data_IF_248641848372
#
_entry.id   IF_248641848372
#
_cell.length_a   1.000
_cell.length_b   1.000
_cell.length_c   1.000
_cell.angle_alpha   90.00
_cell.angle_beta   90.00
_cell.angle_gamma   90.00
#
_symmetry.space_group_name_H-M   'P 1'
#
loop_
_entity.id
_entity.type
_entity.pdbx_description
1 polymer ?
#
# COMPACT_ATOMS: atom_id res chain seq x y z
N UNK A 1 34.59 -35.46 2.02
CA UNK A 1 34.35 -34.63 2.87
C UNK A 1 33.17 -33.53 2.03
N UNK A 2 32.15 -33.80 2.05
CA UNK A 2 31.07 -32.45 0.84
C UNK A 2 30.35 -31.90 2.09
N UNK A 3 31.14 -30.80 2.25
CA UNK A 3 30.60 -29.19 3.18
C UNK A 3 29.49 -28.75 1.50
N UNK A 4 28.32 -28.78 2.25
CA UNK A 4 27.03 -28.89 1.45
C UNK A 4 26.79 -26.79 1.09
N UNK A 5 26.32 -26.89 -0.20
CA UNK A 5 26.56 -25.96 -0.51
C UNK A 5 25.64 -25.34 -0.75
N UNK A 6 24.31 -25.59 0.29
CA UNK A 6 23.38 -25.10 1.14
C UNK A 6 23.28 -23.33 1.75
N UNK A 7 25.15 -23.44 2.32
CA UNK A 7 24.77 -22.36 3.32
C UNK A 7 24.81 -20.96 2.73
N UNK A 8 25.96 -21.13 1.84
CA UNK A 8 26.31 -20.09 0.95
C UNK A 8 24.81 -19.45 -0.19
N UNK A 9 23.89 -20.40 -0.28
CA UNK A 9 22.84 -19.69 -1.06
C UNK A 9 22.20 -19.12 -0.02
N UNK A 10 22.09 -19.70 1.35
CA UNK A 10 21.03 -18.35 2.42
C UNK A 10 22.07 -17.49 2.56
N UNK A 11 23.09 -17.48 2.42
CA UNK A 11 23.79 -16.19 2.56
C UNK A 11 23.74 -15.05 1.42
N UNK A 12 23.43 -15.90 0.19
CA UNK A 12 22.88 -15.11 -1.02
C UNK A 12 20.90 -14.22 -0.79
N UNK A 13 20.32 -14.89 0.05
CA UNK A 13 18.84 -14.97 -0.06
C UNK A 13 18.86 -14.11 1.01
N UNK A 14 19.50 -14.72 1.92
CA UNK A 14 19.43 -13.18 3.03
C UNK A 14 20.24 -11.88 2.84
N UNK A 15 21.35 -12.03 2.06
CA UNK A 15 21.66 -10.73 1.56
C UNK A 15 20.57 -10.00 0.26
N UNK A 16 19.57 -10.87 0.01
CA UNK A 16 18.94 -10.13 -1.17
C UNK A 16 17.48 -9.55 -0.40
N UNK A 17 17.36 -10.18 1.08
CA UNK A 17 16.25 -9.94 1.74
C UNK A 17 16.24 -8.23 2.60
N UNK A 18 18.22 -7.70 1.97
CA UNK A 18 18.42 -6.61 2.60
C UNK A 18 18.64 -5.57 1.58
N UNK A 19 18.58 -6.24 0.24
CA UNK A 19 18.68 -5.85 -1.11
C UNK A 19 17.28 -5.22 -1.57
N UNK A 20 16.36 -5.83 -1.48
CA UNK A 20 14.91 -5.77 -1.86
C UNK A 20 14.53 -4.16 -1.38
N UNK A 21 14.41 -4.10 -0.44
CA UNK A 21 13.88 -2.57 0.26
C UNK A 21 14.78 -1.85 -0.51
N UNK A 22 15.89 -1.53 -0.76
CA UNK A 22 17.00 -0.72 -1.20
C UNK A 22 17.01 -0.64 -2.90
N UNK A 23 16.74 -1.31 -3.40
CA UNK A 23 16.27 -1.50 -5.47
C UNK A 23 14.76 -1.20 -5.23
N UNK A 24 13.95 -1.11 -4.34
CA UNK A 24 12.70 -0.59 -4.58
C UNK A 24 13.34 1.32 -3.82
N UNK A 25 13.51 1.37 -3.31
CA UNK A 25 14.12 2.14 -2.20
C UNK A 25 14.95 3.33 -4.01
N UNK A 26 15.83 2.88 -4.25
CA UNK A 26 16.35 3.59 -5.60
C UNK A 26 15.87 3.57 -6.55
N UNK A 27 15.00 2.72 -6.87
CA UNK A 27 13.85 2.71 -7.94
C UNK A 27 12.76 4.09 -7.57
N UNK A 28 12.26 4.34 -6.46
CA UNK A 28 11.75 5.35 -6.05
C UNK A 28 12.59 6.41 -6.15
N UNK A 29 13.99 6.56 -5.49
CA UNK A 29 14.78 7.83 -5.67
C UNK A 29 14.85 7.56 -6.65
N UNK A 30 15.39 7.07 -7.38
CA UNK A 30 15.86 7.51 -9.23
C UNK A 30 14.48 8.19 -9.99
N UNK A 31 13.65 7.69 -9.51
CA UNK A 31 12.07 8.16 -9.78
C UNK A 31 11.76 9.70 -9.38
N UNK A 32 12.55 9.95 -8.41
CA UNK A 32 12.73 11.34 -7.62
C UNK A 32 13.52 12.43 -8.51
N UNK A 33 14.53 12.21 -8.64
CA UNK A 33 15.31 12.94 -8.89
C UNK A 33 15.61 13.65 -10.58
N UNK A 34 14.47 13.41 -11.32
CA UNK A 34 14.57 13.98 -12.60
C UNK A 34 13.65 14.94 -12.80
N UNK A 35 13.53 16.32 -12.39
CA UNK A 35 11.93 17.26 -12.65
C UNK A 35 12.11 17.01 -14.14
N UNK A 36 10.82 17.34 -14.42
CA UNK A 36 10.21 18.07 -15.67
C UNK A 36 9.79 17.08 -16.71
N UNK A 37 7.95 17.40 -16.31
CA UNK A 37 7.24 16.73 -17.47
C UNK A 37 6.75 15.06 -16.88
N UNK A 38 5.47 14.64 -16.55
CA UNK A 38 4.89 13.14 -16.84
C UNK A 38 6.18 12.14 -15.74
N UNK A 39 6.45 12.50 -14.63
CA UNK A 39 6.61 11.21 -13.73
C UNK A 39 5.57 10.48 -13.02
N UNK A 40 4.55 9.64 -13.99
CA UNK A 40 3.86 8.25 -13.50
C UNK A 40 5.47 7.52 -13.12
N UNK A 41 4.97 7.12 -11.34
CA UNK A 41 5.47 5.59 -11.51
C UNK A 41 4.60 4.66 -12.39
N UNK A 42 5.62 3.89 -13.10
CA UNK A 42 4.76 2.74 -14.24
C UNK A 42 4.44 2.14 -12.93
N UNK A 43 3.30 1.79 -12.67
CA UNK A 43 2.91 0.99 -11.72
C UNK A 43 2.64 -0.67 -12.26
N UNK A 44 2.65 -0.39 -13.62
CA UNK A 44 2.55 -1.44 -14.22
C UNK A 44 4.11 -2.46 -14.23
N UNK A 45 5.21 -1.73 -14.18
CA UNK A 45 6.23 -2.43 -13.97
C UNK A 45 7.18 -2.58 -12.61
N UNK A 46 6.21 -1.71 -11.88
CA UNK A 46 6.37 -1.83 -10.39
C UNK A 46 5.52 -3.30 -9.78
N UNK A 47 4.53 -3.38 -10.84
CA UNK A 47 3.30 -4.24 -10.05
C UNK A 47 4.13 -5.75 -10.66
N UNK A 48 4.46 -6.12 -12.09
CA UNK A 48 5.33 -7.35 -12.01
C UNK A 48 6.81 -7.54 -11.18
N UNK A 49 7.44 -6.98 -10.91
CA UNK A 49 8.51 -7.05 -9.73
C UNK A 49 7.69 -7.44 -8.45
N UNK A 50 6.30 -6.70 -7.91
CA UNK A 50 6.08 -7.10 -6.53
C UNK A 50 5.60 -8.56 -6.99
N UNK A 51 4.74 -8.83 -7.76
CA UNK A 51 3.89 -9.73 -8.48
C UNK A 51 5.25 -10.89 -8.13
N UNK A 52 6.29 -10.86 -8.98
CA UNK A 52 7.36 -11.91 -8.95
C UNK A 52 7.88 -11.63 -7.22
N UNK A 53 7.77 -11.10 -6.08
CA UNK A 53 8.05 -11.40 -4.60
C UNK A 53 7.97 -12.12 -3.72
N UNK A 54 8.65 -13.26 -3.71
CA UNK A 54 8.40 -13.89 -3.31
C UNK A 54 7.95 -14.17 -1.01
N UNK A 55 8.23 -12.95 -0.52
CA UNK A 55 7.93 -12.37 0.37
C UNK A 55 7.71 -10.87 0.48
N UNK A 56 6.30 -10.54 0.91
CA UNK A 56 6.02 -8.71 0.39
C UNK A 56 5.83 -8.69 1.95
N UNK A 57 6.35 -7.45 2.33
CA UNK A 57 6.37 -6.65 3.65
C UNK A 57 5.83 -4.97 3.91
N UNK A 58 5.57 -4.75 4.79
CA UNK A 58 4.81 -3.74 4.72
C UNK A 58 5.25 -2.29 3.77
N UNK A 59 6.64 -2.06 3.52
CA UNK A 59 7.22 -1.18 2.87
C UNK A 59 6.94 -1.32 1.25
N UNK A 60 7.02 -3.14 0.30
CA UNK A 60 6.60 -3.20 -0.52
C UNK A 60 5.50 -3.10 -1.16
N UNK A 61 4.20 -3.45 0.00
CA UNK A 61 2.43 -2.85 0.01
C UNK A 61 2.25 -1.62 -0.20
N UNK A 62 2.88 -0.88 0.74
CA UNK A 62 2.88 0.62 0.64
C UNK A 62 3.20 1.58 -0.76
N UNK A 63 4.22 0.72 -1.06
CA UNK A 63 4.94 1.51 -2.29
C UNK A 63 3.58 1.49 -3.81
N UNK A 64 3.75 -0.15 -3.70
CA UNK A 64 2.31 -0.22 -4.91
C UNK A 64 1.08 0.12 -4.66
N UNK A 65 0.71 0.22 -3.41
CA UNK A 65 -0.56 1.36 -2.88
C UNK A 65 -0.51 2.45 -3.44
N UNK A 66 0.49 3.04 -3.04
CA UNK A 66 0.70 4.57 -3.00
C UNK A 66 0.77 4.85 -4.49
N UNK A 67 1.67 3.94 -5.41
CA UNK A 67 1.62 4.00 -6.45
C UNK A 67 0.20 4.01 -7.45
N UNK A 68 -0.74 3.40 -6.88
CA UNK A 68 -2.03 2.93 -7.85
C UNK A 68 -3.04 4.43 -7.19
N UNK A 69 -2.74 4.77 -6.20
CA UNK A 69 -3.15 5.80 -5.21
C UNK A 69 -3.44 7.44 -5.82
N UNK A 70 -2.02 7.63 -6.80
CA UNK A 70 -1.25 8.35 -7.10
C UNK A 70 -1.77 8.70 -8.28
N UNK A 71 -2.00 8.08 -9.03
CA UNK A 71 -2.58 8.30 -10.83
C UNK A 71 -3.57 8.36 -10.71
N UNK A 72 -3.52 10.09 -10.81
CA UNK A 72 -5.04 10.92 -10.93
C UNK A 72 -5.24 10.66 -12.80
N UNK A 73 -5.09 10.53 -13.62
CA UNK A 73 -5.33 10.60 -14.98
C UNK A 73 -6.10 9.40 -15.03
N UNK A 74 -5.99 8.43 -14.53
CA UNK A 74 -6.71 6.73 -14.51
C UNK A 74 -7.68 6.88 -12.86
N UNK A 75 -8.19 7.79 -12.54
CA UNK A 75 -8.62 7.71 -11.17
C UNK A 75 -9.32 6.57 -11.05
N UNK A 76 -10.20 5.91 -11.96
CA UNK A 76 -11.33 4.75 -11.11
C UNK A 76 -10.30 3.15 -11.71
N UNK A 77 -9.75 2.98 -12.39
CA UNK A 77 -8.91 1.71 -13.14
C UNK A 77 -7.84 1.58 -11.96
N UNK A 78 -7.15 2.85 -11.71
CA UNK A 78 -5.94 2.84 -10.52
C UNK A 78 -7.04 2.86 -9.33
N UNK A 79 -7.88 3.33 -8.50
CA UNK A 79 -8.58 3.09 -7.56
C UNK A 79 -8.87 1.65 -7.23
N UNK A 80 -9.21 1.30 -8.12
CA UNK A 80 -9.51 -0.24 -8.02
C UNK A 80 -8.57 -1.13 -7.86
N UNK A 81 -7.35 -1.09 -8.76
CA UNK A 81 -6.26 -1.74 -8.56
C UNK A 81 -5.55 -1.61 -7.08
N UNK A 82 -5.81 -0.43 -6.31
CA UNK A 82 -5.64 0.35 -5.40
C UNK A 82 -6.49 -1.09 -4.03
N UNK A 83 -8.11 -0.90 -4.32
CA UNK A 83 -8.22 -1.52 -3.65
C UNK A 83 -8.48 -3.33 -3.76
N UNK A 84 -8.06 -3.93 -4.83
CA UNK A 84 -7.76 -5.06 -4.79
C UNK A 84 -6.11 -5.64 -3.91
N UNK A 85 -5.22 -4.37 -3.96
CA UNK A 85 -4.11 -5.01 -3.51
C UNK A 85 -4.02 -4.92 -2.06
N UNK A 86 -5.15 -3.93 -1.38
CA UNK A 86 -5.14 -3.68 0.48
C UNK A 86 -6.07 -5.13 0.38
N UNK A 87 -6.70 -5.62 -0.46
CA UNK A 87 -7.84 -6.82 -0.16
C UNK A 87 -6.23 -8.28 -0.23
N UNK A 88 -5.60 -7.91 -1.14
CA UNK A 88 -4.69 -9.07 -1.22
C UNK A 88 -3.69 -9.14 0.23
N UNK A 89 -3.15 -7.32 0.78
CA UNK A 89 -2.44 -7.42 1.84
C UNK A 89 -3.06 -8.00 2.95
N UNK A 90 -4.72 -7.98 3.29
CA UNK A 90 -5.38 -8.96 4.35
C UNK A 90 -5.60 -9.91 4.83
N UNK A 91 -5.05 -10.76 3.12
CA UNK A 91 -5.28 -11.94 3.70
C UNK A 91 -4.18 -12.15 3.45
N UNK A 92 -2.90 -11.62 2.89
CA UNK A 92 -1.47 -12.44 2.91
C UNK A 92 -1.18 -12.96 3.74
N UNK A 93 -0.16 -14.44 3.23
CA UNK A 93 0.24 -15.54 4.27
C UNK A 93 1.40 -14.44 5.27
N UNK A 94 1.72 -13.79 5.26
CA UNK A 94 2.84 -13.22 6.39
C UNK A 94 2.26 -12.15 6.57
N UNK A 95 1.14 -12.14 7.31
CA UNK A 95 0.44 -11.41 8.32
C UNK A 95 0.60 -9.52 8.26
N UNK A 96 0.81 -9.02 7.06
CA UNK A 96 1.50 -7.67 7.23
C UNK A 96 0.18 -6.86 7.62
N UNK A 97 0.20 -6.09 8.21
CA UNK A 97 -0.62 -5.36 8.98
C UNK A 97 -0.60 -3.80 8.40
N UNK A 98 -1.70 -3.78 7.93
CA UNK A 98 -2.00 -2.05 7.98
C UNK A 98 -1.28 -1.07 8.29
N UNK A 99 -0.59 -0.02 7.61
CA UNK A 99 0.12 1.08 7.98
C UNK A 99 -0.72 2.52 8.06
N UNK A 100 -0.60 3.39 9.01
CA UNK A 100 -1.50 4.38 8.84
C UNK A 100 -1.41 5.19 7.73
N UNK A 101 -0.31 5.12 6.75
CA UNK A 101 -0.02 6.18 5.51
C UNK A 101 -1.17 4.73 4.10
N UNK A 102 -1.11 3.64 4.40
CA UNK A 102 -1.75 2.82 4.16
C UNK A 102 -3.73 3.27 4.23
N UNK A 103 -4.14 3.30 5.42
CA UNK A 103 -5.33 3.47 5.90
C UNK A 103 -5.58 4.88 4.94
N UNK A 104 -4.66 5.83 5.27
CA UNK A 104 -5.20 7.03 4.61
C UNK A 104 -5.32 7.12 3.38
N UNK A 105 -4.64 6.41 2.35
CA UNK A 105 -4.64 6.08 1.23
C UNK A 105 -5.82 5.29 0.87
N UNK A 106 -6.04 4.28 1.52
CA UNK A 106 -7.16 3.62 1.08
C UNK A 106 -8.83 4.40 1.27
N UNK A 107 -8.54 5.01 2.22
CA UNK A 107 -9.55 5.60 2.45
C UNK A 107 -10.20 7.33 1.29
N UNK A 108 -8.90 7.94 1.13
CA UNK A 108 -9.41 8.68 0.03
C UNK A 108 -9.65 8.18 -1.48
N UNK A 109 -9.23 6.99 -1.62
CA UNK A 109 -9.21 5.87 -2.90
C UNK A 109 -10.79 5.38 -2.89
N UNK A 110 -11.28 4.96 -1.68
CA UNK A 110 -12.99 4.55 -1.38
C UNK A 110 -13.86 5.85 -1.45
N UNK A 111 -13.19 6.96 -0.89
CA UNK A 111 -14.11 7.92 -0.66
C UNK A 111 -14.08 8.65 -2.56
N UNK A 112 -13.04 8.54 -3.56
CA UNK A 112 -12.80 8.84 -4.67
C UNK A 112 -13.81 7.80 -5.26
N UNK A 113 -14.16 7.09 -5.14
CA UNK A 113 -14.33 5.48 -5.78
C UNK A 113 -16.47 5.59 -5.39
N UNK A 114 -16.56 6.36 -4.35
CA UNK A 114 -17.76 6.38 -3.73
C UNK A 114 -18.51 5.35 -3.15
N UNK A 115 -17.00 4.21 -2.86
CA UNK A 115 -17.30 2.69 -2.15
C UNK A 115 -17.56 2.54 -0.62
N UNK A 116 -18.87 2.65 -0.34
CA UNK A 116 -18.65 2.49 1.51
C UNK A 116 -18.25 1.45 2.81
N UNK A 117 -18.75 0.61 1.42
CA UNK A 117 -18.65 -0.74 2.27
C UNK A 117 -17.19 -1.43 2.22
N UNK A 118 -16.47 -1.25 1.38
CA UNK A 118 -14.83 -1.34 1.48
C UNK A 118 -14.00 -0.15 2.46
N UNK A 119 -14.66 1.18 2.41
CA UNK A 119 -14.18 2.18 3.27
C UNK A 119 -14.48 2.24 4.81
N UNK A 120 -15.36 1.07 5.03
CA UNK A 120 -16.31 0.94 6.46
C UNK A 120 -16.10 -0.52 6.72
N UNK A 121 -15.05 -1.28 5.98
CA UNK A 121 -14.44 -2.41 6.09
C UNK A 121 -12.97 -2.01 7.47
N UNK A 122 -12.16 -0.73 6.28
CA UNK A 122 -11.16 0.01 7.11
C UNK A 122 -11.31 0.51 8.04
N UNK A 123 -12.44 1.12 8.57
CA UNK A 123 -12.77 1.79 9.73
C UNK A 123 -12.71 1.08 10.78
N UNK A 124 -13.27 -0.22 10.20
CA UNK A 124 -13.70 -1.70 11.76
C UNK A 124 -12.19 -2.08 11.99
N UNK A 125 -10.93 -1.60 10.81
CA UNK A 125 -9.65 -2.60 10.51
C UNK A 125 -9.07 -1.09 11.85
N UNK A 126 -9.12 0.05 11.34
CA UNK A 126 -8.57 1.24 12.38
C UNK A 126 -9.57 1.01 13.79
N UNK A 127 -10.40 0.91 13.96
CA UNK A 127 -11.24 0.77 15.26
C UNK A 127 -10.47 -0.52 15.97
N UNK A 128 -9.89 -1.35 15.42
CA UNK A 128 -8.98 -2.23 15.79
C UNK A 128 -8.11 -2.32 16.40
N UNK A 129 -6.88 -1.07 15.53
CA UNK A 129 -5.74 -1.26 15.77
C UNK A 129 -5.30 0.22 16.10
N UNK A 130 -6.16 1.12 16.18
CA UNK A 130 -5.56 2.76 17.27
C UNK A 130 -6.54 2.60 17.82
N UNK A 131 -5.65 3.30 18.97
CA UNK A 131 -6.11 4.08 20.19
C UNK A 131 -7.18 5.13 19.73
N UNK A 132 -8.39 5.62 19.77
CA UNK A 132 -9.19 6.87 19.32
C UNK A 132 -8.55 7.57 18.26
N UNK A 133 -8.79 6.83 16.87
CA UNK A 133 -8.98 7.35 15.45
C UNK A 133 -9.04 8.62 15.55
N UNK A 134 -10.07 9.23 16.23
CA UNK A 134 -10.67 10.24 15.95
C UNK A 134 -9.46 11.76 16.10
N UNK A 135 -8.50 11.25 17.13
CA UNK A 135 -7.51 12.11 17.66
C UNK A 135 -6.41 11.90 16.65
N UNK A 136 -5.96 11.19 15.79
CA UNK A 136 -5.06 11.21 14.57
C UNK A 136 -5.92 11.84 13.42
N UNK A 137 -5.22 13.05 13.47
CA UNK A 137 -5.61 14.14 12.41
C UNK A 137 -5.86 13.41 11.27
N UNK A 138 -4.85 12.55 10.22
CA UNK A 138 -4.71 11.86 9.04
C UNK A 138 -6.03 11.06 8.86
N UNK A 139 -6.23 10.30 10.03
CA UNK A 139 -7.11 8.74 9.76
C UNK A 139 -8.43 9.57 9.94
N UNK A 140 -8.45 10.27 11.33
CA UNK A 140 -9.63 11.08 11.31
C UNK A 140 -10.62 12.11 10.11
N UNK A 141 -9.51 12.96 9.25
CA UNK A 141 -10.17 13.69 8.56
C UNK A 141 -10.42 12.61 7.19
N UNK A 142 -9.23 11.49 7.40
CA UNK A 142 -9.95 10.67 6.46
C UNK A 142 -11.06 9.83 6.36
N UNK A 143 -11.54 9.51 7.40
CA UNK A 143 -12.56 9.10 7.69
C UNK A 143 -13.96 9.51 7.44
N UNK A 144 -13.73 11.55 7.80
CA UNK A 144 -14.64 11.88 7.97
C UNK A 144 -14.93 12.43 6.13
N UNK A 145 -13.68 12.71 5.39
CA UNK A 145 -13.84 12.90 3.86
C UNK A 145 -14.47 11.29 2.78
N UNK A 146 -13.94 9.98 2.86
CA UNK A 146 -14.61 9.04 3.22
C UNK A 146 -15.93 9.08 2.86
N UNK A 147 -16.89 9.59 4.54
CA UNK A 147 -17.88 8.87 4.59
C UNK A 147 -19.16 10.06 3.98
N UNK A 148 -18.42 11.27 4.03
CA UNK A 148 -19.02 12.66 3.02
C UNK A 148 -18.99 11.80 1.74
N UNK A 149 -18.27 11.62 1.18
CA UNK A 149 -18.19 11.36 -0.47
C UNK A 149 -19.23 10.65 -0.35
N UNK A 150 -19.14 9.61 0.35
CA UNK A 150 -20.03 8.39 0.12
C UNK A 150 -21.59 8.49 0.43
N UNK A 151 -21.85 9.71 1.47
CA UNK A 151 -23.57 10.29 1.55
C UNK A 151 -23.52 9.48 2.91
N UNK A 152 -22.74 8.93 3.56
CA UNK A 152 -23.14 8.67 4.81
C UNK A 152 -22.35 9.18 6.21
N UNK A 153 -21.78 10.43 6.15
CA UNK A 153 -21.26 11.08 7.33
C UNK A 153 -21.66 10.73 8.94
N UNK A 154 -22.99 10.04 8.95
CA UNK A 154 -23.22 9.87 10.44
C UNK A 154 -22.67 8.58 10.89
N UNK A 155 -21.97 8.11 10.16
CA UNK A 155 -20.90 6.76 10.66
C UNK A 155 -19.80 6.77 10.47
N UNK A 156 -19.22 8.11 10.31
CA UNK A 156 -17.89 9.07 10.22
C UNK A 156 -17.33 8.73 11.68
N UNK A 157 -18.02 8.72 12.92
CA UNK A 157 -17.87 8.55 14.09
C UNK A 157 -18.44 7.79 15.13
#
# INVERSE_FOLDING_TARGET
MRTDGSFNRWISILGLVCKSSVYLGECLAKARSRQGRHTQLDVVSGRKVFDEMPMRNSVTWNAMITGYCSQSKKAKDCALGALLLFQDMLVDVCGVKLTDTTMVCFLSTSSQLGVLESGACVHGYIEQTIYMPENDLFVGTGLVDMYSKCGCLGSAL
#
